data_IF_330763612895
#
_entry.id   IF_330763612895
#
_cell.length_a   1.000
_cell.length_b   1.000
_cell.length_c   1.000
_cell.angle_alpha   90.00
_cell.angle_beta   90.00
_cell.angle_gamma   90.00
#
_symmetry.space_group_name_H-M   'P 1'
#
loop_
_entity.id
_entity.type
_entity.pdbx_description
1 polymer ?
#
# COMPACT_ATOMS: atom_id res chain seq x y z
N UNK A 1 -30.72 7.54 -0.46
CA UNK A 1 -30.49 6.30 0.55
C UNK A 1 -29.11 6.21 0.83
N UNK A 2 -28.42 6.74 1.86
CA UNK A 2 -26.97 6.62 2.03
C UNK A 2 -26.76 5.02 2.90
N UNK A 3 -26.59 4.25 2.62
CA UNK A 3 -26.36 2.93 3.04
C UNK A 3 -24.94 2.91 3.73
N UNK A 4 -25.38 3.44 4.91
CA UNK A 4 -24.16 3.07 6.38
C UNK A 4 -23.81 1.46 5.93
N UNK A 5 -22.62 1.53 5.47
CA UNK A 5 -22.15 0.16 5.95
C UNK A 5 -22.23 -0.77 7.01
N UNK A 6 -22.96 -2.07 7.18
CA UNK A 6 -22.64 -2.71 8.25
C UNK A 6 -21.76 -3.05 9.48
N UNK A 7 -22.04 -2.90 10.62
CA UNK A 7 -20.77 -2.60 11.72
C UNK A 7 -20.29 -4.31 11.93
N UNK A 8 -20.91 -5.19 11.13
CA UNK A 8 -20.96 -6.52 11.50
C UNK A 8 -19.43 -6.79 10.58
N UNK A 9 -19.09 -6.21 9.72
CA UNK A 9 -17.68 -7.10 8.53
C UNK A 9 -16.23 -6.18 9.51
N UNK A 10 -15.56 -6.90 10.15
CA UNK A 10 -14.57 -6.84 10.79
C UNK A 10 -13.43 -6.00 9.51
N UNK A 11 -13.11 -4.83 9.51
CA UNK A 11 -12.66 -4.47 8.90
C UNK A 11 -11.13 -4.80 8.60
N UNK A 12 -10.60 -5.52 9.44
CA UNK A 12 -8.97 -5.86 9.31
C UNK A 12 -9.57 -7.51 8.36
N UNK A 13 -10.45 -7.93 8.51
CA UNK A 13 -10.36 -9.33 7.64
C UNK A 13 -10.44 -8.84 6.09
N UNK A 14 -11.16 -7.80 5.77
CA UNK A 14 -11.17 -7.24 4.38
C UNK A 14 -9.26 -6.86 4.17
N UNK A 15 -8.63 -6.75 4.87
CA UNK A 15 -7.27 -6.42 5.07
C UNK A 15 -6.59 -7.04 5.02
N UNK A 16 -6.32 -7.84 5.59
CA UNK A 16 -6.03 -9.57 6.18
C UNK A 16 -6.25 -10.43 4.50
N UNK A 17 -7.40 -10.35 4.36
CA UNK A 17 -7.31 -11.33 3.26
C UNK A 17 -6.43 -11.19 2.12
N UNK A 18 -6.20 -9.78 1.66
CA UNK A 18 -5.09 -9.64 0.54
C UNK A 18 -4.01 -9.04 0.42
N UNK A 19 -3.57 -9.09 2.13
CA UNK A 19 -2.17 -9.27 2.66
C UNK A 19 -2.05 -10.92 2.55
N UNK A 20 -0.34 -11.39 2.91
CA UNK A 20 -0.01 -12.79 3.06
C UNK A 20 1.53 -12.67 3.47
N UNK A 21 1.65 -13.92 4.13
CA UNK A 21 3.41 -13.67 4.58
C UNK A 21 3.52 -13.11 6.15
N UNK A 22 4.72 -12.66 5.77
CA UNK A 22 5.19 -11.90 7.38
C UNK A 22 4.36 -10.84 7.12
N UNK A 23 3.67 -10.27 6.46
CA UNK A 23 2.72 -9.48 6.37
C UNK A 23 1.38 -9.39 7.74
N UNK A 24 2.07 -8.26 8.74
CA UNK A 24 1.12 -8.18 9.70
C UNK A 24 -0.39 -6.97 10.36
N UNK A 25 -1.35 -7.22 10.00
CA UNK A 25 -1.83 -6.05 10.47
C UNK A 25 -2.59 -6.11 11.95
N UNK A 26 -2.46 -5.12 12.85
CA UNK A 26 -2.25 -4.96 14.21
C UNK A 26 -4.05 -4.70 14.49
N UNK A 27 -4.43 -5.37 15.31
CA UNK A 27 -5.80 -5.55 15.33
C UNK A 27 -6.66 -4.22 16.09
N UNK A 28 -5.58 -3.18 16.66
CA UNK A 28 -5.87 -2.01 17.29
C UNK A 28 -6.08 -0.89 16.30
N UNK A 29 -5.43 -1.18 15.19
CA UNK A 29 -5.00 -0.05 14.29
C UNK A 29 -6.48 -0.15 12.98
N UNK A 30 -6.89 -1.06 13.25
CA UNK A 30 -8.11 -1.47 12.06
C UNK A 30 -7.79 -0.94 10.87
N UNK A 31 -6.93 -1.79 10.68
CA UNK A 31 -6.64 -1.81 9.22
C UNK A 31 -5.37 -0.65 8.48
N UNK A 32 -5.00 0.58 9.77
CA UNK A 32 -4.54 1.39 8.97
C UNK A 32 -3.19 1.73 8.98
N UNK A 33 -2.51 0.47 9.13
CA UNK A 33 -1.30 -0.22 9.50
C UNK A 33 -0.65 -1.94 9.15
N UNK A 34 -0.04 -1.74 8.30
CA UNK A 34 0.60 -3.33 7.87
C UNK A 34 2.04 -3.23 8.21
N UNK A 35 2.32 -4.39 9.03
CA UNK A 35 3.68 -4.28 9.21
C UNK A 35 5.05 -5.32 8.26
N UNK A 36 5.94 -5.28 8.05
CA UNK A 36 6.71 -6.53 7.71
C UNK A 36 7.56 -7.01 9.04
N UNK A 37 7.05 -7.71 9.42
CA UNK A 37 8.06 -8.24 11.07
C UNK A 37 8.88 -8.33 10.71
N UNK A 38 9.88 -8.72 9.60
CA UNK A 38 11.77 -9.30 10.25
C UNK A 38 11.98 -8.05 9.76
N UNK A 39 11.65 -6.92 8.84
CA UNK A 39 12.24 -5.59 8.54
C UNK A 39 11.81 -4.82 9.46
N UNK A 40 10.65 -4.50 10.25
CA UNK A 40 9.94 -3.64 10.48
C UNK A 40 9.15 -2.23 9.79
N UNK A 41 9.20 -2.25 8.29
CA UNK A 41 8.41 -1.50 7.36
C UNK A 41 7.25 -1.60 7.76
N UNK A 42 6.92 -0.69 8.24
CA UNK A 42 4.86 -0.25 7.90
C UNK A 42 4.68 0.39 6.42
N UNK A 43 3.38 0.21 6.40
CA UNK A 43 2.17 0.67 5.76
C UNK A 43 1.70 1.29 6.33
N UNK A 44 1.52 2.63 6.15
CA UNK A 44 0.56 3.49 7.46
C UNK A 44 -0.21 4.14 6.81
N UNK A 45 -2.07 4.75 7.34
CA UNK A 45 -2.72 5.80 6.69
C UNK A 45 -2.21 6.98 7.75
N UNK A 46 -1.36 8.14 6.64
CA UNK A 46 -1.23 9.60 6.95
C UNK A 46 -2.01 10.21 7.80
N UNK A 47 -3.48 9.43 7.80
CA UNK A 47 -4.72 10.55 8.76
C UNK A 47 -3.89 10.12 9.74
N UNK A 48 -3.53 9.08 10.20
CA UNK A 48 -3.44 9.29 11.89
C UNK A 48 -1.80 8.59 12.08
N UNK A 49 -0.98 7.92 11.15
CA UNK A 49 0.26 8.09 11.86
C UNK A 49 1.24 9.17 10.85
N UNK A 50 2.46 9.77 11.63
CA UNK A 50 3.75 9.88 11.13
C UNK A 50 4.60 9.39 10.55
N UNK A 51 4.51 9.42 8.98
CA UNK A 51 5.74 8.49 7.93
C UNK A 51 6.93 8.95 7.79
N UNK A 52 7.77 8.36 7.85
CA UNK A 52 9.13 8.98 7.78
C UNK A 52 9.15 8.85 5.95
N UNK A 53 8.36 8.55 5.09
CA UNK A 53 8.82 8.44 4.02
C UNK A 53 7.42 8.58 3.07
N UNK A 54 7.06 9.28 2.51
CA UNK A 54 5.47 9.45 1.52
C UNK A 54 5.49 8.71 0.51
N UNK A 55 4.83 7.72 0.41
CA UNK A 55 4.52 7.09 -0.84
C UNK A 55 3.44 7.29 -1.75
N UNK A 56 2.84 8.90 -1.32
CA UNK A 56 1.55 9.39 -2.00
C UNK A 56 1.51 9.37 -3.40
N UNK A 57 0.76 10.21 -4.38
CA UNK A 57 0.66 9.97 -5.45
C UNK A 57 1.52 11.35 -6.09
N UNK A 58 1.99 12.29 -4.78
CA UNK A 58 3.05 13.61 -4.93
C UNK A 58 4.27 12.68 -5.12
N UNK A 59 4.86 11.76 -4.85
CA UNK A 59 6.03 11.09 -4.41
C UNK A 59 6.23 10.22 -5.75
N UNK A 60 7.65 9.70 -6.02
CA UNK A 60 7.76 9.01 -7.38
C UNK A 60 7.57 7.24 -7.43
N UNK A 61 6.68 7.25 -6.31
CA UNK A 61 6.20 5.59 -5.91
C UNK A 61 5.09 5.83 -5.95
N UNK A 62 4.51 7.03 -6.26
CA UNK A 62 2.74 6.91 -6.01
C UNK A 62 2.18 6.44 -7.41
N UNK A 63 1.05 5.87 -7.03
CA UNK A 63 0.30 5.68 -8.06
C UNK A 63 -0.11 5.81 -9.04
N UNK A 64 -0.09 5.73 -10.44
CA UNK A 64 -0.25 7.15 -11.37
C UNK A 64 -1.44 6.86 -11.92
N UNK A 65 -2.16 6.08 -11.76
CA UNK A 65 -3.25 5.76 -12.59
C UNK A 65 -4.81 5.89 -11.17
N UNK A 66 -5.27 7.21 -11.74
CA UNK A 66 -6.36 7.88 -10.75
C UNK A 66 -7.99 7.02 -11.44
N UNK A 67 -8.48 7.15 -10.19
CA UNK A 67 -10.03 6.31 -10.14
C UNK A 67 -11.00 7.63 -10.89
N UNK A 68 -11.74 7.30 -11.70
CA UNK A 68 -12.95 7.93 -12.68
C UNK A 68 -13.10 9.24 -11.62
N UNK A 69 -13.55 8.83 -10.39
CA UNK A 69 -14.04 9.89 -9.25
C UNK A 69 -13.37 10.97 -8.83
N UNK A 70 -11.81 10.62 -9.09
CA UNK A 70 -10.75 11.61 -8.92
C UNK A 70 -10.14 11.68 -10.00
N UNK A 71 -10.79 11.88 -11.36
CA UNK A 71 -10.69 12.99 -12.25
C UNK A 71 -9.63 12.00 -13.35
N UNK A 72 -9.38 10.77 -12.96
CA UNK A 72 -8.84 9.68 -13.86
C UNK A 72 -9.76 9.04 -14.64
N UNK A 73 -9.20 7.50 -15.38
CA UNK A 73 -10.20 6.65 -16.20
C UNK A 73 -10.29 5.35 -15.36
N UNK A 74 -9.77 5.01 -14.27
CA UNK A 74 -9.86 3.73 -13.77
C UNK A 74 -11.11 3.46 -13.13
N UNK A 75 -11.80 2.65 -13.26
CA UNK A 75 -13.36 2.80 -12.46
C UNK A 75 -13.29 2.32 -11.22
N UNK A 76 -12.46 1.00 -11.06
CA UNK A 76 -12.35 0.35 -9.75
C UNK A 76 -10.93 0.52 -8.74
N UNK A 77 -11.21 0.62 -7.62
CA UNK A 77 -9.79 0.53 -6.81
C UNK A 77 -8.95 -0.91 -7.03
N UNK A 78 -9.43 -2.11 -7.40
CA UNK A 78 -8.78 -2.94 -7.58
C UNK A 78 -8.04 -2.78 -9.10
N UNK A 79 -9.00 -2.18 -9.68
CA UNK A 79 -8.41 -2.49 -11.11
C UNK A 79 -6.85 -1.23 -10.75
N UNK A 80 -7.40 -0.36 -10.02
CA UNK A 80 -6.36 0.96 -10.04
C UNK A 80 -4.60 0.39 -9.66
N UNK A 81 -5.15 -0.84 -8.96
CA UNK A 81 -4.07 -0.96 -7.72
C UNK A 81 -3.25 -2.07 -8.62
N UNK A 82 -4.42 -3.08 -9.23
CA UNK A 82 -3.75 -4.20 -10.09
C UNK A 82 -2.52 -3.48 -11.29
N UNK A 83 -3.41 -2.61 -11.77
CA UNK A 83 -2.54 -1.57 -12.95
C UNK A 83 -1.07 -0.95 -12.60
N UNK A 84 -1.37 -0.59 -11.34
CA UNK A 84 -0.59 0.09 -10.54
C UNK A 84 1.30 -1.23 -10.46
N UNK A 85 0.49 -2.55 -10.04
CA UNK A 85 1.54 -3.80 -9.55
C UNK A 85 2.29 -4.13 -11.30
N UNK A 86 1.66 -4.38 -12.08
CA UNK A 86 2.26 -3.77 -13.36
C UNK A 86 2.96 -2.50 -13.72
N UNK A 87 2.87 -2.06 -13.62
CA UNK A 87 3.58 -0.48 -13.68
C UNK A 87 5.07 -0.49 -12.85
N UNK A 88 4.68 -0.73 -11.90
CA UNK A 88 5.85 -0.91 -9.98
C UNK A 88 7.18 -1.92 -10.65
N UNK A 89 6.69 -3.54 -11.08
CA UNK A 89 7.20 -4.13 -11.80
C UNK A 89 8.19 -3.57 -12.98
N UNK A 90 7.47 -3.00 -13.81
CA UNK A 90 8.11 -3.12 -15.10
C UNK A 90 8.75 -1.56 -14.57
N UNK A 91 9.19 -0.52 -13.89
CA UNK A 91 9.73 0.38 -13.25
C UNK A 91 10.98 -0.42 -12.73
N UNK A 92 10.68 -0.79 -12.04
CA UNK A 92 12.08 -1.99 -11.05
C UNK A 92 13.00 -2.59 -11.83
N UNK A 93 12.41 -2.80 -13.33
CA UNK A 93 13.46 -3.79 -14.35
C UNK A 93 13.85 -2.88 -14.90
N UNK A 94 13.47 -1.52 -15.58
CA UNK A 94 13.90 -0.92 -16.24
C UNK A 94 14.36 0.48 -15.59
N UNK A 95 14.36 0.53 -14.83
CA UNK A 95 14.72 2.31 -14.04
C UNK A 95 15.75 1.49 -13.20
N UNK A 96 16.99 1.67 -13.13
CA UNK A 96 17.59 1.14 -12.21
C UNK A 96 17.28 2.32 -10.71
N UNK A 97 17.15 3.56 -11.20
CA UNK A 97 17.47 4.41 -10.12
C UNK A 97 15.87 3.93 -9.13
N UNK A 98 15.06 4.04 -9.86
CA UNK A 98 13.85 3.42 -9.11
C UNK A 98 13.95 2.41 -8.33
N UNK A 99 14.51 1.49 -8.45
CA UNK A 99 14.75 -0.29 -8.17
C UNK A 99 15.71 0.51 -6.69
N UNK A 100 17.15 0.94 -6.69
CA UNK A 100 17.66 1.51 -5.79
C UNK A 100 16.93 2.12 -4.41
N UNK A 101 15.93 3.11 -5.26
CA UNK A 101 15.04 4.36 -4.36
C UNK A 101 14.02 3.24 -3.58
N UNK A 102 13.36 2.73 -4.19
CA UNK A 102 13.11 1.36 -3.59
C UNK A 102 12.98 0.55 -2.63
N UNK A 103 14.35 -0.03 -2.82
CA UNK A 103 15.48 -0.63 -1.78
C UNK A 103 15.52 0.17 -0.49
N UNK A 104 15.69 1.93 -0.87
CA UNK A 104 15.94 2.54 0.69
C UNK A 104 14.70 2.59 1.26
N UNK A 105 13.71 2.27 0.65
CA UNK A 105 12.23 2.36 1.82
C UNK A 105 11.94 0.83 3.04
N UNK A 106 13.21 0.00 2.89
CA UNK A 106 13.28 -0.86 3.61
C UNK A 106 13.78 -0.79 4.71
N UNK A 107 13.09 -0.84 5.68
CA UNK A 107 12.72 -0.50 7.15
C UNK A 107 11.73 0.80 7.47
N UNK A 108 11.20 1.12 6.60
CA UNK A 108 10.89 2.67 6.59
C UNK A 108 9.29 2.79 6.94
N UNK A 109 8.81 3.65 7.44
CA UNK A 109 7.21 3.92 8.01
C UNK A 109 6.83 4.79 6.23
N UNK A 110 5.99 3.97 5.73
CA UNK A 110 5.48 4.46 4.43
C UNK A 110 4.08 4.98 4.49
N UNK A 111 4.37 6.29 4.05
CA UNK A 111 3.39 7.16 4.34
C UNK A 111 2.18 6.71 2.94
N UNK A 112 0.62 6.26 3.05
CA UNK A 112 -0.46 6.76 2.53
C UNK A 112 -1.62 7.39 2.78
N UNK A 113 -2.52 7.57 2.02
CA UNK A 113 -4.20 8.33 1.89
C UNK A 113 -5.04 7.16 2.34
N UNK A 114 -4.27 6.31 1.43
CA UNK A 114 -5.53 5.04 0.88
C UNK A 114 -5.79 4.27 2.12
N UNK A 115 -5.13 4.08 2.90
CA UNK A 115 -5.48 3.09 4.02
C UNK A 115 -6.28 3.37 4.96
N UNK A 116 -7.45 2.91 5.45
CA UNK A 116 -7.56 1.23 5.32
C UNK A 116 -7.91 0.41 3.93
N UNK A 117 -8.73 1.56 3.35
CA UNK A 117 -9.13 0.57 2.16
C UNK A 117 -7.30 0.18 1.07
N UNK A 118 -7.95 -0.79 0.37
CA UNK A 118 -6.82 -1.51 -0.64
C UNK A 118 -5.49 -0.29 -0.87
N UNK A 119 -4.71 -0.52 -1.10
CA UNK A 119 -3.51 0.58 -1.09
C UNK A 119 -2.41 -0.03 -2.21
N UNK A 120 -1.67 0.97 -2.88
CA UNK A 120 -0.54 0.33 -3.87
C UNK A 120 0.61 0.40 -3.07
N UNK A 121 0.62 1.07 -1.96
CA UNK A 121 1.87 1.03 -0.79
C UNK A 121 1.83 -0.67 -0.50
N UNK A 122 0.84 -1.26 -0.72
CA UNK A 122 0.95 -2.66 -0.21
C UNK A 122 1.86 -3.78 -1.24
N UNK A 123 1.79 -3.16 -2.45
CA UNK A 123 2.53 -3.81 -3.62
C UNK A 123 3.75 -3.44 -3.38
N UNK A 124 4.06 -2.33 -2.77
CA UNK A 124 5.84 -1.81 -2.40
C UNK A 124 5.73 -3.04 -0.84
N UNK A 125 4.92 -2.77 -0.26
CA UNK A 125 5.30 -3.33 1.28
C UNK A 125 5.72 -5.00 0.46
N UNK A 126 4.89 -5.53 -0.14
CA UNK A 126 4.93 -6.98 -0.56
C UNK A 126 6.21 -7.49 -1.44
N UNK A 127 6.66 -6.18 -1.93
CA UNK A 127 7.94 -6.52 -2.43
C UNK A 127 9.27 -6.37 -1.84
N UNK A 128 9.41 -5.50 -1.09
CA UNK A 128 10.46 -5.34 -0.03
C UNK A 128 10.19 -6.87 1.06
N UNK A 129 9.28 -7.06 1.46
CA UNK A 129 9.00 -8.19 2.13
C UNK A 129 10.01 -9.19 1.26
N UNK A 130 9.32 -9.80 -0.21
CA UNK A 130 9.84 -11.19 -1.08
C UNK A 130 11.40 -10.61 -0.76
N UNK A 131 11.47 -9.43 -1.05
CA UNK A 131 13.19 -8.88 -1.42
C UNK A 131 14.21 -9.56 -0.19
N UNK A 132 13.84 -9.68 1.06
CA UNK A 132 14.67 -9.44 1.80
C UNK A 132 14.27 -10.54 3.35
N UNK A 133 13.22 -11.10 2.94
CA UNK A 133 12.54 -12.25 3.48
C UNK A 133 14.13 -13.68 3.84
N UNK A 134 14.91 -13.23 3.99
CA UNK A 134 16.41 -14.64 3.69
C UNK A 134 17.17 -14.13 4.91
#
# INVERSE_FOLDING_TARGET
MSETPDPTEDPLAAVRTRVRGDLHVPETDHGRRIVHEPSGTELISGRRFEPTRWVDRRSRFGNPFKLVKDGGEVESREQSVALYEGWFRGNLVENGEFAEAVQELYGERLGCWCLPQQCHGEVILRHLAAAYDS
#
